data_IF_522698515646
#
_entry.id   IF_522698515646
#
_cell.length_a   1.000
_cell.length_b   1.000
_cell.length_c   1.000
_cell.angle_alpha   90.00
_cell.angle_beta   90.00
_cell.angle_gamma   90.00
#
_symmetry.space_group_name_H-M   'P 1'
#
loop_
_entity.id
_entity.type
_entity.pdbx_description
1 polymer ?
#
# COMPACT_ATOMS: atom_id res chain seq x y z
N UNK A 1 -33.99 -10.63 -8.60
CA UNK A 1 -32.96 -10.36 -7.29
C UNK A 1 -32.63 -11.96 -7.33
N UNK A 2 -30.95 -11.64 -7.74
CA UNK A 2 -30.37 -12.82 -7.28
C UNK A 2 -29.90 -13.73 -5.83
N UNK A 3 -30.31 -14.84 -6.12
CA UNK A 3 -30.41 -15.53 -4.58
C UNK A 3 -29.33 -15.65 -4.41
N UNK A 4 -28.60 -15.45 -2.70
CA UNK A 4 -27.27 -15.49 -2.72
C UNK A 4 -27.38 -17.37 -2.05
N UNK A 5 -26.51 -18.11 -2.35
CA UNK A 5 -26.81 -19.24 -2.06
C UNK A 5 -25.84 -19.45 -0.98
N UNK A 6 -26.51 -20.51 0.17
CA UNK A 6 -25.67 -20.87 0.98
C UNK A 6 -24.63 -21.48 1.17
N UNK A 7 -23.66 -22.02 -0.22
CA UNK A 7 -23.06 -22.31 -0.60
C UNK A 7 -21.50 -21.11 -0.43
N UNK A 8 -22.40 -19.99 -1.41
CA UNK A 8 -21.65 -18.56 -1.67
C UNK A 8 -21.48 -18.20 -0.12
N UNK A 9 -22.54 -17.49 0.80
CA UNK A 9 -21.96 -17.56 2.52
C UNK A 9 -20.76 -17.99 2.85
N UNK A 10 -21.06 -19.44 2.75
CA UNK A 10 -19.96 -20.50 3.88
C UNK A 10 -18.56 -20.12 2.77
N UNK A 11 -18.44 -20.46 1.81
CA UNK A 11 -17.14 -19.56 1.00
C UNK A 11 -16.61 -18.27 1.31
N UNK A 12 -17.22 -17.88 1.82
CA UNK A 12 -16.90 -15.92 2.23
C UNK A 12 -16.14 -15.94 3.83
N UNK A 13 -17.09 -16.96 4.53
CA UNK A 13 -17.24 -16.88 5.43
C UNK A 13 -15.77 -17.54 6.03
N UNK A 14 -15.22 -18.68 5.38
CA UNK A 14 -14.38 -19.55 5.64
C UNK A 14 -13.03 -18.58 4.79
N UNK A 15 -13.36 -17.90 3.97
CA UNK A 15 -11.96 -17.09 3.35
C UNK A 15 -11.56 -16.20 4.34
N UNK A 16 -12.90 -15.35 4.91
CA UNK A 16 -12.13 -14.31 5.96
C UNK A 16 -11.90 -15.13 7.12
N UNK A 17 -12.19 -15.92 7.61
CA UNK A 17 -11.72 -17.19 8.41
C UNK A 17 -10.11 -17.41 8.90
N UNK A 18 -9.60 -17.41 7.37
CA UNK A 18 -8.89 -17.76 6.78
C UNK A 18 -7.59 -16.27 6.77
N UNK A 19 -8.04 -15.32 6.41
CA UNK A 19 -7.37 -14.08 6.44
C UNK A 19 -7.24 -13.30 8.13
N UNK A 20 -7.96 -13.87 8.93
CA UNK A 20 -8.26 -13.59 10.88
C UNK A 20 -7.16 -14.13 11.25
N UNK A 21 -7.08 -15.72 10.85
CA UNK A 21 -5.92 -16.59 11.02
C UNK A 21 -4.19 -15.37 10.89
N UNK A 22 -4.15 -15.32 9.48
CA UNK A 22 -3.41 -14.53 9.31
C UNK A 22 -3.25 -13.75 9.34
N UNK A 23 -4.10 -12.54 9.80
CA UNK A 23 -3.64 -11.41 11.00
C UNK A 23 -3.21 -11.61 12.46
N UNK A 24 -3.99 -12.95 12.56
CA UNK A 24 -3.39 -13.16 14.17
C UNK A 24 -1.78 -13.51 14.22
N UNK A 25 -1.48 -14.49 13.16
CA UNK A 25 -0.06 -15.08 13.01
C UNK A 25 0.92 -13.86 12.99
N UNK A 26 0.13 -12.58 11.83
CA UNK A 26 1.41 -11.63 11.48
C UNK A 26 1.19 -11.13 13.05
N UNK A 27 0.63 -10.29 13.43
CA UNK A 27 0.69 -9.74 14.73
C UNK A 27 0.93 -9.94 15.58
N UNK A 28 0.73 -11.68 15.83
CA UNK A 28 1.61 -12.20 17.23
C UNK A 28 2.92 -11.80 17.11
N UNK A 29 3.71 -12.64 15.92
CA UNK A 29 5.11 -11.99 15.49
C UNK A 29 5.74 -10.71 15.60
N UNK A 30 4.80 -9.86 14.81
CA UNK A 30 5.45 -8.54 14.95
C UNK A 30 5.62 -8.28 16.59
N UNK A 31 4.20 -8.46 17.34
CA UNK A 31 4.47 -8.21 18.79
C UNK A 31 5.59 -8.97 19.47
N UNK A 32 5.64 -9.98 18.78
CA UNK A 32 7.09 -10.63 20.43
C UNK A 32 8.11 -10.06 19.74
N UNK A 33 8.40 -9.44 18.18
CA UNK A 33 9.17 -9.02 17.85
C UNK A 33 9.60 -7.15 18.56
N UNK A 34 8.66 -7.05 18.56
CA UNK A 34 8.49 -5.54 19.46
C UNK A 34 8.84 -5.82 20.93
N UNK A 35 8.19 -6.94 21.67
CA UNK A 35 8.67 -7.13 22.88
C UNK A 35 9.97 -7.55 23.28
N UNK A 36 10.81 -8.28 22.21
CA UNK A 36 11.96 -8.76 22.09
C UNK A 36 13.03 -7.53 22.35
N UNK A 37 12.74 -6.66 21.18
CA UNK A 37 13.59 -5.26 20.60
C UNK A 37 14.10 -4.47 21.68
N UNK A 38 13.00 -4.38 22.72
CA UNK A 38 12.77 -3.22 23.67
C UNK A 38 12.46 -1.63 23.24
N UNK A 39 12.52 -0.94 24.12
CA UNK A 39 12.83 0.55 23.61
C UNK A 39 13.28 1.51 23.18
N UNK A 40 14.71 0.51 22.94
CA UNK A 40 15.97 1.54 22.61
C UNK A 40 15.78 1.99 20.71
N UNK A 41 14.98 1.99 19.90
CA UNK A 41 14.57 2.13 18.88
C UNK A 41 12.97 2.97 18.70
N UNK A 42 12.44 3.05 19.68
CA UNK A 42 11.04 3.81 19.84
C UNK A 42 11.65 5.60 19.99
N UNK A 43 10.47 6.06 19.62
CA UNK A 43 11.18 7.55 19.51
C UNK A 43 11.91 8.13 18.77
N UNK A 44 12.93 7.41 17.72
CA UNK A 44 13.46 7.52 17.12
C UNK A 44 13.16 7.54 15.43
N UNK A 45 14.23 8.46 14.79
CA UNK A 45 13.13 8.87 13.45
C UNK A 45 13.82 7.63 12.31
N UNK A 46 14.50 7.02 12.78
CA UNK A 46 14.91 5.29 12.91
C UNK A 46 13.49 4.49 12.77
N UNK A 47 12.50 4.97 13.67
CA UNK A 47 11.77 4.01 14.38
C UNK A 47 11.00 3.06 12.94
N UNK A 48 10.57 4.20 11.68
CA UNK A 48 10.16 3.44 10.80
C UNK A 48 10.69 2.30 10.15
N UNK A 49 12.20 1.77 10.21
CA UNK A 49 12.69 0.94 9.73
C UNK A 49 12.53 -0.26 10.75
N UNK A 50 12.59 -0.29 11.70
CA UNK A 50 12.48 -1.76 12.68
C UNK A 50 10.53 -1.73 12.47
N UNK A 51 9.78 -0.59 12.65
CA UNK A 51 8.62 -0.91 12.50
C UNK A 51 8.13 -1.85 10.99
N UNK A 52 8.75 -1.57 9.98
CA UNK A 52 8.62 -2.03 8.02
C UNK A 52 9.20 -3.62 8.33
N UNK A 53 10.53 -3.50 9.17
CA UNK A 53 11.14 -4.64 9.17
C UNK A 53 10.12 -5.85 9.92
N UNK A 54 9.41 -5.73 11.18
CA UNK A 54 9.18 -6.47 12.01
C UNK A 54 7.31 -6.61 10.97
N UNK A 55 7.01 -5.44 10.87
CA UNK A 55 6.27 -5.92 9.49
C UNK A 55 6.12 -6.89 8.46
N UNK A 56 7.27 -6.87 7.35
CA UNK A 56 7.81 -7.29 6.50
C UNK A 56 7.91 -9.25 7.30
N UNK A 57 8.55 -9.28 8.55
CA UNK A 57 8.65 -10.21 9.24
C UNK A 57 7.64 -10.95 9.86
N UNK A 58 6.56 -10.75 9.83
CA UNK A 58 5.13 -11.23 10.63
C UNK A 58 4.40 -11.38 9.76
N UNK A 59 4.00 -10.12 8.48
CA UNK A 59 3.04 -10.92 7.46
C UNK A 59 3.73 -11.88 6.16
N UNK A 60 4.81 -11.49 6.04
CA UNK A 60 5.88 -12.44 5.30
C UNK A 60 6.06 -13.61 5.73
N UNK A 61 6.06 -14.29 6.99
CA UNK A 61 6.10 -15.29 8.08
C UNK A 61 4.60 -15.56 7.31
N UNK A 62 3.94 -15.28 7.76
CA UNK A 62 2.20 -15.24 7.76
C UNK A 62 1.50 -15.78 6.45
N UNK A 63 2.68 -15.03 5.46
CA UNK A 63 2.08 -15.64 3.81
C UNK A 63 2.63 -16.98 3.44
N UNK A 64 4.05 -17.10 4.10
CA UNK A 64 4.94 -18.41 3.89
C UNK A 64 3.37 -19.43 4.08
N UNK A 65 3.57 -19.15 5.54
CA UNK A 65 2.94 -20.44 6.38
C UNK A 65 1.71 -20.41 6.13
N UNK A 66 0.44 -19.83 5.59
CA UNK A 66 -0.92 -19.99 5.15
C UNK A 66 -0.70 -20.06 3.97
N UNK A 67 -0.43 -19.12 3.65
CA UNK A 67 -0.42 -18.47 1.55
C UNK A 67 0.37 -19.96 1.14
N UNK A 68 1.18 -20.13 1.24
CA UNK A 68 2.30 -20.92 0.58
C UNK A 68 2.15 -22.67 1.04
N UNK A 69 2.39 -22.85 2.60
CA UNK A 69 2.64 -24.17 3.31
C UNK A 69 0.76 -25.02 3.15
N UNK A 70 -0.03 -24.34 3.88
CA UNK A 70 -1.57 -24.63 3.80
C UNK A 70 -2.24 -23.96 3.07
N UNK A 71 -2.31 -23.40 2.56
CA UNK A 71 -2.98 -22.96 1.05
C UNK A 71 -2.61 -22.93 -0.17
N UNK A 72 -1.25 -23.62 -0.29
CA UNK A 72 -0.38 -23.80 -1.68
C UNK A 72 -0.36 -23.43 -2.51
N UNK A 73 -0.55 -21.89 -2.51
CA UNK A 73 -0.43 -20.84 -3.41
C UNK A 73 1.11 -20.82 -4.11
N UNK A 74 0.85 -20.70 -5.02
CA UNK A 74 2.33 -20.67 -6.06
C UNK A 74 3.06 -19.10 -5.64
N UNK A 75 3.77 -18.99 -5.94
CA UNK A 75 4.68 -17.25 -5.41
C UNK A 75 3.86 -16.31 -6.88
N UNK A 76 3.80 -16.68 -7.67
CA UNK A 76 3.03 -15.88 -8.92
C UNK A 76 1.34 -15.82 -8.72
N UNK A 77 0.76 -16.64 -8.06
CA UNK A 77 -0.78 -16.80 -7.33
C UNK A 77 -0.62 -15.47 -6.42
N UNK A 78 0.53 -15.46 -5.32
CA UNK A 78 0.26 -13.85 -4.75
C UNK A 78 1.26 -13.27 -4.99
N UNK A 79 1.29 -12.87 -6.64
CA UNK A 79 1.67 -11.64 -7.20
C UNK A 79 3.13 -11.66 -7.26
N UNK A 80 4.17 -12.40 -6.52
CA UNK A 80 5.67 -12.33 -7.54
C UNK A 80 6.03 -12.96 -8.52
N UNK A 81 6.13 -11.97 -9.50
CA UNK A 81 6.66 -11.96 -10.78
C UNK A 81 8.60 -11.85 -11.10
N UNK A 82 8.59 -12.52 -12.11
CA UNK A 82 9.98 -12.69 -12.20
C UNK A 82 10.22 -12.11 -13.57
N UNK A 83 11.05 -11.54 -13.96
CA UNK A 83 12.34 -10.44 -13.21
C UNK A 83 11.18 -9.58 -12.32
N UNK A 84 11.85 -9.13 -10.65
CA UNK A 84 11.32 -8.58 -10.08
C UNK A 84 11.75 -6.91 -9.96
N UNK A 85 12.59 -6.89 -10.52
CA UNK A 85 13.44 -5.48 -10.05
C UNK A 85 12.66 -4.82 -11.15
N UNK A 86 12.29 -5.25 -12.60
CA UNK A 86 11.80 -4.13 -13.21
C UNK A 86 10.52 -3.30 -13.11
N UNK A 87 9.13 -4.34 -12.81
CA UNK A 87 8.15 -4.34 -12.44
C UNK A 87 8.03 -3.15 -11.32
N UNK A 88 9.08 -3.52 -10.23
CA UNK A 88 9.46 -2.61 -9.03
C UNK A 88 10.17 -1.02 -9.16
N UNK A 89 11.15 -1.13 -10.15
CA UNK A 89 11.39 0.27 -10.56
C UNK A 89 10.36 1.02 -11.46
N UNK A 90 9.76 0.51 -12.25
CA UNK A 90 8.58 0.97 -12.87
C UNK A 90 7.25 1.57 -11.85
N UNK A 91 7.33 0.39 -10.86
CA UNK A 91 6.51 1.00 -9.76
C UNK A 91 6.37 2.60 -9.05
N UNK A 92 7.88 2.67 -8.56
CA UNK A 92 8.89 3.77 -7.93
C UNK A 92 8.50 4.85 -8.71
N UNK A 93 8.76 4.98 -10.52
CA UNK A 93 8.99 5.69 -11.29
C UNK A 93 7.26 6.32 -11.13
N UNK A 94 6.25 5.65 -11.05
CA UNK A 94 4.66 5.76 -11.35
C UNK A 94 4.24 6.37 -10.40
N UNK A 95 4.29 5.63 -8.85
CA UNK A 95 4.46 6.58 -7.70
C UNK A 95 5.20 7.94 -7.22
N UNK A 96 6.27 7.64 -7.72
CA UNK A 96 6.91 8.96 -7.97
C UNK A 96 5.91 10.17 -8.39
N UNK A 97 6.33 9.83 -10.04
CA UNK A 97 5.58 10.84 -11.15
C UNK A 97 4.54 11.06 -10.23
N UNK A 98 3.23 10.58 -9.60
CA UNK A 98 2.02 10.33 -9.25
C UNK A 98 2.52 11.69 -7.90
N UNK A 99 3.24 11.63 -7.16
CA UNK A 99 3.21 11.96 -5.94
C UNK A 99 3.53 13.69 -6.76
N UNK A 100 4.95 13.46 -7.07
CA UNK A 100 4.90 14.73 -7.65
C UNK A 100 3.84 15.81 -8.18
N UNK A 101 3.15 14.75 -8.89
CA UNK A 101 2.08 15.56 -9.82
C UNK A 101 0.66 16.18 -8.83
N UNK A 102 0.44 15.73 -7.28
CA UNK A 102 0.12 16.19 -6.43
C UNK A 102 0.46 17.11 -5.73
N UNK A 103 1.83 17.32 -5.45
CA UNK A 103 2.86 18.20 -4.92
C UNK A 103 2.44 19.45 -6.04
N UNK A 104 2.63 19.41 -7.31
CA UNK A 104 2.86 20.61 -8.27
C UNK A 104 1.17 20.80 -8.07
N UNK A 105 0.24 20.49 -8.30
CA UNK A 105 -0.98 20.66 -8.13
C UNK A 105 -1.19 21.47 -7.10
N UNK A 106 -1.33 20.72 -6.11
CA UNK A 106 -0.90 21.85 -4.58
C UNK A 106 -0.30 23.17 -4.46
N UNK A 107 0.96 23.36 -5.05
CA UNK A 107 1.61 24.25 -5.23
C UNK A 107 1.16 25.70 -6.53
N UNK A 108 0.24 25.08 -7.39
CA UNK A 108 -0.47 25.57 -8.19
C UNK A 108 -1.81 26.28 -7.67
N UNK A 109 -2.08 25.75 -6.25
CA UNK A 109 -3.44 25.95 -5.63
C UNK A 109 -3.46 26.85 -4.60
N UNK A 110 -2.13 27.08 -4.56
CA UNK A 110 -1.54 28.15 -3.04
C UNK A 110 -0.57 27.09 -1.91
N UNK A 111 -0.64 26.23 -2.61
CA UNK A 111 0.51 25.06 -1.09
C UNK A 111 2.05 26.06 -1.82
N UNK A 112 3.09 25.56 -0.89
CA UNK A 112 4.35 26.29 -1.34
C UNK A 112 5.80 25.32 -1.04
N UNK A 113 6.28 25.19 -2.00
CA UNK A 113 8.00 24.58 -1.65
C UNK A 113 9.10 25.72 -1.32
N UNK A 114 9.85 25.57 0.09
CA UNK A 114 10.63 26.45 0.30
C UNK A 114 12.03 25.54 0.12
N UNK A 115 12.51 25.95 -0.56
CA UNK A 115 14.01 25.27 -1.23
C UNK A 115 15.43 25.84 0.10
N UNK A 116 15.72 24.87 1.17
CA UNK A 116 16.47 25.39 2.14
C UNK A 116 18.00 25.23 1.51
N UNK A 117 18.37 24.04 0.70
CA UNK A 117 20.03 23.76 -0.04
C UNK A 117 20.42 23.33 1.29
N UNK A 118 20.21 22.96 2.20
CA UNK A 118 21.31 22.13 2.88
C UNK A 118 21.29 21.10 3.07
N UNK A 119 22.53 20.39 2.30
CA UNK A 119 22.44 18.82 1.90
C UNK A 119 23.39 18.28 2.91
N UNK A 120 23.63 18.88 3.82
CA UNK A 120 24.87 18.45 4.90
C UNK A 120 24.05 17.01 5.70
N UNK A 121 22.96 17.78 6.13
CA UNK A 121 22.36 16.47 6.54
C UNK A 121 21.24 15.76 6.14
N UNK A 122 21.08 16.10 4.93
CA UNK A 122 20.33 15.15 4.07
C UNK A 122 20.74 13.63 4.19
N UNK A 123 21.86 13.22 3.40
CA UNK A 123 22.23 11.89 3.96
C UNK A 123 21.59 11.08 4.83
N UNK A 124 21.98 12.10 6.01
CA UNK A 124 21.56 11.31 7.23
C UNK A 124 20.44 10.97 7.35
N UNK A 125 19.35 11.89 7.34
CA UNK A 125 17.83 11.85 7.39
C UNK A 125 17.11 10.99 6.62
N UNK A 126 17.62 11.23 5.10
CA UNK A 126 16.87 10.64 3.85
C UNK A 126 17.23 8.97 3.64
N UNK A 127 18.31 8.37 4.09
CA UNK A 127 18.58 6.87 3.47
C UNK A 127 18.55 5.93 4.64
N UNK A 128 17.98 6.69 6.08
CA UNK A 128 17.55 5.55 6.77
C UNK A 128 15.93 5.67 6.62
N UNK A 129 15.02 6.76 6.20
CA UNK A 129 14.12 7.26 5.93
C UNK A 129 13.55 6.23 4.30
N UNK A 130 14.02 6.60 3.48
CA UNK A 130 14.06 5.51 2.61
C UNK A 130 13.65 3.91 2.74
N UNK A 131 14.86 3.76 3.35
CA UNK A 131 15.23 2.23 3.95
C UNK A 131 13.82 1.89 4.66
N UNK A 132 13.07 2.59 5.66
CA UNK A 132 11.59 2.57 6.53
C UNK A 132 10.96 2.48 5.47
N UNK A 133 10.73 3.37 4.66
CA UNK A 133 9.77 3.85 3.67
C UNK A 133 9.18 2.35 2.49
N UNK A 134 10.56 2.00 2.38
CA UNK A 134 10.42 0.61 1.29
C UNK A 134 10.16 -0.37 2.11
N UNK A 135 10.78 -0.52 3.03
CA UNK A 135 10.08 -1.68 4.34
C UNK A 135 9.01 -1.35 4.85
N UNK A 136 8.05 -0.13 5.22
CA UNK A 136 6.59 -0.41 5.59
C UNK A 136 5.78 -0.24 4.35
N UNK A 137 6.23 0.02 3.32
CA UNK A 137 5.36 -0.51 1.97
C UNK A 137 5.55 -1.65 1.26
N UNK A 138 6.38 -2.52 1.58
CA UNK A 138 6.29 -4.04 1.47
C UNK A 138 5.42 -4.36 2.72
N UNK A 139 5.93 -4.21 3.87
CA UNK A 139 4.84 -4.68 4.95
C UNK A 139 3.66 -4.51 4.90
N UNK A 140 3.21 -3.36 4.51
CA UNK A 140 1.51 -3.07 4.45
C UNK A 140 1.14 -3.92 3.04
N UNK A 141 1.70 -4.04 1.73
CA UNK A 141 1.42 -4.60 0.89
C UNK A 141 1.85 -6.56 0.82
N UNK A 142 2.03 -6.97 2.02
CA UNK A 142 2.12 -7.97 2.27
C UNK A 142 0.44 -8.09 3.47
N UNK A 143 1.18 -7.58 4.51
CA UNK A 143 -0.66 -7.47 5.14
C UNK A 143 -2.08 -6.95 4.21
N UNK A 144 -1.96 -6.40 3.15
CA UNK A 144 -3.43 -6.29 2.21
C UNK A 144 -3.11 -7.03 1.04
N UNK A 145 -2.37 -7.19 0.49
CA UNK A 145 -2.52 -7.45 -1.30
C UNK A 145 -1.66 -8.75 -1.59
N UNK A 146 -0.90 -9.45 -0.84
CA UNK A 146 -0.29 -10.70 -0.90
C UNK A 146 -1.04 -11.79 -0.81
N UNK A 147 -1.37 -12.46 0.81
CA UNK A 147 -2.21 -13.52 1.09
C UNK A 147 -3.51 -12.55 0.99
N UNK A 148 -4.27 -11.72 1.41
CA UNK A 148 -5.67 -12.03 2.12
C UNK A 148 -6.29 -10.84 0.76
N UNK A 149 -5.75 -10.25 -0.14
CA UNK A 149 -6.53 -9.64 -1.28
C UNK A 149 -6.70 -10.96 -2.56
N UNK A 150 -5.22 -11.77 -2.36
CA UNK A 150 -5.63 -12.97 -3.35
C UNK A 150 -6.47 -14.23 -3.12
N UNK A 151 -6.18 -14.38 -1.60
CA UNK A 151 -7.56 -15.37 -1.06
C UNK A 151 -9.01 -14.64 -0.86
N UNK A 152 -9.33 -13.62 -0.87
CA UNK A 152 -10.20 -13.11 -0.74
C UNK A 152 -11.25 -13.03 -2.13
N UNK A 153 -10.04 -13.01 -3.37
CA UNK A 153 -10.71 -12.12 -4.47
C UNK A 153 -11.34 -14.36 -5.24
N UNK A 154 -10.37 -15.30 -4.69
CA UNK A 154 -10.80 -16.37 -5.39
C UNK A 154 -12.67 -16.68 -4.68
N UNK A 155 -12.71 -16.14 -3.53
CA UNK A 155 -13.86 -16.05 -2.80
C UNK A 155 -15.25 -15.28 -3.33
N UNK A 156 -15.12 -14.00 -3.81
CA UNK A 156 -15.93 -13.21 -4.14
C UNK A 156 -15.43 -12.56 -5.69
N UNK A 157 -14.63 -13.09 -6.42
CA UNK A 157 -13.85 -12.55 -7.44
C UNK A 157 -12.89 -11.30 -6.80
N UNK A 158 -12.59 -10.55 -7.80
CA UNK A 158 -11.32 -9.65 -8.04
C UNK A 158 -11.87 -8.30 -7.29
N UNK A 159 -13.08 -7.72 -8.01
CA UNK A 159 -13.85 -6.49 -7.75
C UNK A 159 -14.10 -6.40 -6.69
N UNK A 160 -15.12 -7.16 -6.16
CA UNK A 160 -15.54 -7.26 -4.66
C UNK A 160 -14.41 -7.52 -3.62
N UNK A 161 -13.30 -8.09 -4.08
CA UNK A 161 -12.53 -8.10 -3.13
C UNK A 161 -10.99 -7.11 -2.79
N UNK A 162 -11.23 -6.42 -3.84
CA UNK A 162 -10.64 -4.71 -3.97
C UNK A 162 -11.10 -3.81 -3.14
N UNK A 163 -12.39 -3.85 -3.50
CA UNK A 163 -13.48 -3.00 -2.74
C UNK A 163 -13.50 -3.43 -0.83
N UNK A 164 -13.72 -4.71 -0.81
CA UNK A 164 -13.62 -4.98 0.66
C UNK A 164 -12.14 -4.66 1.22
N UNK A 165 -11.25 -4.95 0.53
CA UNK A 165 -9.93 -4.91 1.15
C UNK A 165 -9.48 -3.30 1.75
N UNK A 166 -10.19 -2.31 0.55
CA UNK A 166 -9.59 -1.29 0.57
C UNK A 166 -10.55 -0.15 2.34
N UNK A 167 -11.28 -0.98 2.13
CA UNK A 167 -11.85 -0.51 3.90
C UNK A 167 -11.05 -0.79 5.04
N UNK A 168 -10.82 -1.67 5.46
CA UNK A 168 -9.89 -1.92 6.26
C UNK A 168 -8.16 -1.15 6.18
N UNK A 169 -7.57 -0.98 5.33
CA UNK A 169 -7.02 -0.37 4.57
C UNK A 169 -6.74 1.19 5.33
N UNK A 170 -8.05 1.90 5.14
CA UNK A 170 -8.57 3.53 4.70
C UNK A 170 -8.85 3.64 6.50
N UNK A 171 -10.02 2.40 7.40
CA UNK A 171 -10.10 2.55 8.26
C UNK A 171 -8.77 2.78 9.04
N UNK A 172 -7.84 1.39 9.08
CA UNK A 172 -6.37 1.95 10.20
C UNK A 172 -5.70 3.38 10.17
N UNK A 173 -6.06 3.72 8.59
CA UNK A 173 -5.12 5.00 8.49
C UNK A 173 -6.70 6.52 9.12
N UNK A 174 -7.25 6.00 9.48
CA UNK A 174 -7.97 6.59 10.05
C UNK A 174 -8.08 7.16 11.45
N UNK A 175 -6.93 6.46 12.12
CA UNK A 175 -5.94 7.03 13.06
C UNK A 175 -4.84 7.66 13.35
N UNK A 176 -4.42 7.90 12.09
CA UNK A 176 -3.39 8.71 11.95
C UNK A 176 -3.22 10.13 12.42
N UNK A 177 -2.32 10.97 12.50
CA UNK A 177 -2.02 12.35 12.80
C UNK A 177 -2.87 12.44 11.71
N UNK A 178 -3.55 13.68 12.19
CA UNK A 178 -4.61 14.94 10.98
C UNK A 178 -5.52 13.81 10.03
N UNK A 179 -5.90 12.85 10.45
CA UNK A 179 -6.84 11.94 9.67
C UNK A 179 -8.03 13.13 9.62
N UNK A 180 -8.71 12.92 8.42
CA UNK A 180 -10.43 13.56 8.43
C UNK A 180 -11.15 12.66 7.27
N UNK A 181 -12.15 12.55 7.49
CA UNK A 181 -12.96 11.53 6.21
C UNK A 181 -12.59 11.90 4.79
N UNK A 182 -12.11 12.66 4.77
CA UNK A 182 -11.81 13.36 3.41
C UNK A 182 -10.24 12.48 2.97
N UNK A 183 -9.14 12.80 3.86
CA UNK A 183 -8.07 11.73 3.52
C UNK A 183 -8.06 10.44 3.47
N UNK A 184 -8.85 9.75 4.70
CA UNK A 184 -9.38 8.28 4.69
C UNK A 184 -10.07 7.67 3.58
N UNK A 185 -11.02 8.50 2.44
CA UNK A 185 -11.08 8.16 1.71
C UNK A 185 -10.48 8.23 0.76
N UNK A 186 -9.45 8.92 0.41
CA UNK A 186 -8.50 9.13 -0.47
C UNK A 186 -7.36 8.14 -0.12
N UNK A 187 -7.49 7.57 1.18
CA UNK A 187 -6.37 6.27 1.66
C UNK A 187 -7.22 5.24 0.82
N UNK A 188 -8.57 4.69 1.09
CA UNK A 188 -8.79 4.15 0.40
C UNK A 188 -8.70 3.94 -1.02
N UNK A 189 -8.47 5.09 -2.01
CA UNK A 189 -8.48 5.32 -3.01
C UNK A 189 -6.79 4.61 -3.46
N UNK A 190 -6.50 5.48 -2.87
CA UNK A 190 -4.79 4.40 -2.37
C UNK A 190 -4.71 3.36 -2.59
N UNK A 191 -5.79 2.62 -1.62
CA UNK A 191 -5.71 0.75 -1.51
C UNK A 191 -6.64 0.60 -2.93
N UNK A 192 -7.19 0.92 -3.48
CA UNK A 192 -7.85 0.18 -4.98
C UNK A 192 -6.60 0.61 -6.00
N UNK A 193 -5.54 1.60 -6.25
CA UNK A 193 -5.35 1.97 -7.10
C UNK A 193 -4.23 0.84 -7.07
N UNK A 194 -3.13 0.41 -5.86
CA UNK A 194 -2.00 -0.69 -5.20
C UNK A 194 -2.60 -1.73 -5.56
N UNK A 195 -3.97 -2.25 -5.31
CA UNK A 195 -4.78 -3.61 -5.52
C UNK A 195 -5.11 -3.52 -6.86
N UNK A 196 -5.03 -2.81 -7.76
CA UNK A 196 -5.09 -2.66 -9.75
C UNK A 196 -3.59 -2.86 -9.87
N UNK A 197 -2.29 -2.23 -9.22
CA UNK A 197 -1.05 -2.83 -9.55
C UNK A 197 -0.62 -4.11 -9.69
N UNK A 198 -1.47 -4.50 -8.17
CA UNK A 198 -1.17 -5.96 -8.03
C UNK A 198 -1.62 -7.23 -9.13
N UNK A 199 -2.83 -6.89 -9.46
CA UNK A 199 -3.37 -7.42 -10.08
C UNK A 199 -3.20 -7.59 -11.59
N UNK A 200 -2.34 -6.29 -12.19
CA UNK A 200 -1.61 -5.73 -13.35
C UNK A 200 -0.15 -6.98 -13.65
N UNK A 201 0.00 -7.01 -14.66
CA UNK A 201 1.18 -8.31 -15.05
C UNK A 201 2.69 -7.82 -13.88
N UNK A 202 2.42 -6.78 -13.30
CA UNK A 202 3.87 -6.39 -12.61
C UNK A 202 3.71 -6.87 -11.39
N UNK A 203 2.26 -7.31 -10.87
CA UNK A 203 2.42 -8.02 -9.74
C UNK A 203 2.73 -7.13 -8.36
N UNK A 204 3.03 -7.85 -7.41
CA UNK A 204 3.06 -7.24 -5.79
C UNK A 204 5.00 -6.89 -6.29
N UNK A 205 5.58 -6.79 -6.78
CA UNK A 205 6.60 -5.93 -6.91
C UNK A 205 6.14 -4.58 -7.86
N UNK A 206 5.06 -4.98 -8.65
CA UNK A 206 4.83 -3.47 -8.74
C UNK A 206 4.04 -2.68 -7.73
N UNK A 207 3.13 -3.12 -7.42
CA UNK A 207 2.36 -2.52 -6.20
C UNK A 207 3.55 -1.82 -5.26
N UNK A 208 4.27 -2.98 -4.84
CA UNK A 208 4.87 -2.34 -3.60
C UNK A 208 6.17 -0.85 -4.43
N UNK A 209 6.77 -0.96 -5.70
CA UNK A 209 7.24 -0.23 -5.92
C UNK A 209 6.41 1.35 -6.00
N UNK A 210 5.15 1.16 -6.60
CA UNK A 210 4.24 2.37 -6.66
C UNK A 210 4.00 2.86 -5.27
N UNK A 211 3.54 1.99 -4.21
CA UNK A 211 3.80 2.53 -2.72
C UNK A 211 5.00 3.35 -2.86
N UNK A 212 5.89 2.65 -2.41
CA UNK A 212 7.59 3.45 -1.96
C UNK A 212 7.59 4.53 -2.80
N UNK A 213 7.11 4.61 -4.11
CA UNK A 213 7.45 5.66 -5.09
C UNK A 213 6.56 6.80 -4.39
N UNK A 214 5.54 6.68 -4.13
CA UNK A 214 4.35 7.05 -3.65
C UNK A 214 4.74 8.31 -2.35
N UNK A 215 4.97 7.37 -1.23
CA UNK A 215 5.44 7.70 0.33
C UNK A 215 7.22 8.51 0.21
N UNK A 216 7.88 8.32 -0.87
CA UNK A 216 9.14 8.25 -1.20
C UNK A 216 9.17 9.93 -1.96
N UNK A 217 8.27 9.58 -3.08
CA UNK A 217 8.36 11.15 -3.64
C UNK A 217 7.28 12.18 -2.47
N UNK A 218 6.55 11.89 -2.01
CA UNK A 218 6.24 12.95 -1.14
C UNK A 218 7.59 13.56 0.07
N UNK A 219 7.78 12.13 0.90
CA UNK A 219 8.74 12.80 2.19
C UNK A 219 10.14 13.01 1.63
N UNK A 220 10.80 12.33 0.70
CA UNK A 220 12.18 12.54 0.50
C UNK A 220 12.57 13.59 -0.46
N UNK A 221 11.68 13.73 -1.45
CA UNK A 221 11.78 14.63 -2.52
C UNK A 221 11.12 15.96 -2.00
N UNK A 222 10.33 15.97 -1.64
CA UNK A 222 9.32 17.39 -1.26
C UNK A 222 9.13 17.64 0.28
N UNK A 223 9.63 16.88 1.26
CA UNK A 223 8.99 16.54 3.02
C UNK A 223 7.73 16.83 3.48
N UNK A 224 7.10 16.35 2.33
CA UNK A 224 5.69 16.55 2.31
C UNK A 224 5.02 15.37 3.68
N UNK A 225 3.87 15.49 4.27
CA UNK A 225 3.29 14.62 5.41
C UNK A 225 3.15 13.29 4.55
N UNK A 226 3.18 12.26 4.68
CA UNK A 226 2.94 10.78 4.44
C UNK A 226 1.99 10.38 5.23
N UNK A 227 0.98 10.37 4.79
CA UNK A 227 -0.53 9.59 6.12
C UNK A 227 -0.26 10.62 7.16
N UNK A 228 -0.26 11.86 7.15
CA UNK A 228 -0.14 12.60 8.86
C UNK A 228 1.56 12.96 9.45
N UNK A 229 2.32 12.14 8.91
CA UNK A 229 3.37 11.80 9.68
C UNK A 229 4.68 12.90 8.95
N UNK A 230 5.27 13.49 9.20
CA UNK A 230 6.11 14.58 8.90
C UNK A 230 7.98 14.18 9.40
N UNK A 231 8.72 13.79 8.29
CA UNK A 231 10.33 13.15 8.24
C UNK A 231 11.04 14.18 8.89
N UNK A 232 10.82 15.93 8.44
CA UNK A 232 12.11 16.57 8.43
C UNK A 232 12.98 16.52 7.28
N UNK A 233 13.04 15.68 6.44
CA UNK A 233 13.97 15.80 5.19
C UNK A 233 14.29 17.31 4.53
N UNK A 234 15.72 17.51 4.72
CA UNK A 234 16.23 18.46 4.27
C UNK A 234 16.19 18.72 3.09
N UNK A 235 16.64 20.39 2.34
CA UNK A 235 16.73 20.62 1.32
C UNK A 235 15.45 21.17 0.91
N UNK A 236 14.34 20.55 0.98
CA UNK A 236 12.63 21.08 0.30
C UNK A 236 11.95 20.77 1.22
N UNK A 237 11.30 21.60 1.16
CA UNK A 237 10.02 22.18 2.54
C UNK A 237 8.51 22.07 1.86
N UNK A 238 7.84 21.10 2.05
CA UNK A 238 6.65 21.47 1.45
C UNK A 238 5.35 22.12 2.28
N UNK A 239 5.07 23.21 2.12
CA UNK A 239 4.36 23.73 3.43
C UNK A 239 3.02 24.08 2.41
N UNK A 240 1.67 23.29 3.21
CA UNK A 240 0.51 23.32 2.56
C UNK A 240 0.08 25.15 2.88
N UNK A 241 -0.94 25.31 1.70
CA UNK A 241 -1.65 26.21 1.38
C UNK A 241 -2.50 26.37 2.38
N UNK A 242 -3.69 27.75 1.93
CA UNK A 242 -5.03 28.15 3.09
C UNK A 242 -6.10 27.19 2.44
N UNK A 243 -6.01 25.97 1.92
CA UNK A 243 -7.58 25.76 1.24
C UNK A 243 -7.16 24.00 0.83
N UNK A 244 -7.38 23.72 2.77
CA UNK A 244 -6.95 22.17 3.09
C UNK A 244 -7.68 21.15 2.40
N UNK A 245 -8.89 21.58 1.60
CA UNK A 245 -9.27 20.11 1.38
C UNK A 245 -8.85 20.38 -0.30
N UNK A 246 -8.45 21.15 -0.87
CA UNK A 246 -7.01 20.52 -1.81
C UNK A 246 -5.68 20.15 -2.17
N UNK A 247 -5.24 20.96 -0.78
CA UNK A 247 -3.42 20.41 -0.70
C UNK A 247 -3.28 19.01 0.76
N UNK A 248 -4.93 18.89 1.48
CA UNK A 248 -4.74 17.73 2.53
C UNK A 248 -4.18 18.46 4.11
N UNK A 249 -4.12 19.63 3.80
CA UNK A 249 -3.21 20.87 4.97
C UNK A 249 -2.29 19.79 5.74
N UNK A 250 -2.57 19.48 7.17
CA UNK A 250 -1.71 18.43 8.24
C UNK A 250 -1.37 17.15 7.51
N UNK A 251 -2.83 16.56 7.25
CA UNK A 251 -2.37 15.32 6.37
C UNK A 251 -1.15 15.13 5.35
N UNK A 252 -1.00 16.06 4.62
CA UNK A 252 -0.04 16.14 3.53
C UNK A 252 -1.03 15.89 2.41
N UNK A 253 -0.18 15.70 0.86
CA UNK A 253 -1.38 15.88 -0.23
C UNK A 253 -2.59 14.86 -0.48
N UNK A 254 -2.24 13.87 0.17
CA UNK A 254 -3.60 12.68 0.57
C UNK A 254 -4.19 13.25 0.93
N UNK A 255 -4.78 14.17 1.93
CA UNK A 255 -5.75 14.72 2.40
C UNK A 255 -6.57 15.60 1.58
N UNK A 256 -6.37 15.73 0.28
CA UNK A 256 -6.93 16.59 -0.24
C UNK A 256 -7.18 16.10 -1.49
N UNK A 257 -7.78 16.99 -2.83
CA UNK A 257 -8.49 16.79 -4.14
C UNK A 257 -7.20 16.65 -4.68
N UNK A 258 -6.19 16.70 -4.84
CA UNK A 258 -4.74 16.73 -5.59
C UNK A 258 -5.12 14.85 -5.73
N UNK A 259 -4.91 14.77 -4.07
CA UNK A 259 -4.47 12.99 -4.32
C UNK A 259 -5.63 12.15 -4.92
N UNK A 260 -6.63 12.94 -4.83
CA UNK A 260 -8.05 12.29 -5.49
C UNK A 260 -7.93 11.56 -7.12
N UNK A 261 -7.61 13.06 -7.47
CA UNK A 261 -7.43 13.17 -8.86
C UNK A 261 -6.33 12.61 -9.46
N UNK A 262 -4.88 12.23 -8.63
CA UNK A 262 -4.13 11.71 -9.08
C UNK A 262 -4.23 9.89 -8.98
N UNK A 263 -4.69 9.98 -8.03
CA UNK A 263 -5.37 8.26 -7.68
C UNK A 263 -6.09 7.86 -8.73
N UNK A 264 -6.99 8.51 -9.19
CA UNK A 264 -8.01 7.94 -10.07
C UNK A 264 -7.61 8.20 -11.45
N UNK A 265 -6.90 8.90 -11.98
CA UNK A 265 -5.58 8.87 -12.89
C UNK A 265 -4.61 7.77 -13.22
N UNK A 266 -4.55 7.36 -12.20
CA UNK A 266 -2.99 6.12 -11.97
C UNK A 266 -3.99 5.19 -11.94
N UNK A 267 -4.78 4.65 -11.42
CA UNK A 267 -6.00 3.62 -11.37
C UNK A 267 -6.12 3.73 -13.04
N UNK A 268 -6.79 4.85 -13.40
CA UNK A 268 -7.53 4.96 -14.74
C UNK A 268 -6.13 4.31 -15.95
N UNK A 269 -5.24 4.74 -16.00
CA UNK A 269 -3.82 4.69 -16.47
C UNK A 269 -3.58 3.10 -16.31
N UNK A 270 -3.12 2.40 -15.07
CA UNK A 270 -3.24 1.31 -15.26
C UNK A 270 -4.22 0.30 -15.87
N UNK A 271 -5.25 0.42 -15.56
CA UNK A 271 -6.68 -0.10 -16.37
C UNK A 271 -6.80 0.28 -17.98
N UNK A 272 -6.07 1.14 -18.22
CA UNK A 272 -6.14 1.36 -20.10
C UNK A 272 -4.25 0.38 -20.44
N UNK A 273 -4.13 -0.06 -19.93
CA UNK A 273 -2.07 -0.93 -20.26
C UNK A 273 -3.14 -2.56 -20.97
N UNK A 274 -2.66 -2.80 -21.57
CA UNK A 274 -2.72 -4.29 -21.90
C UNK A 274 -2.31 -5.27 -20.62
N UNK A 275 -3.50 -5.67 -20.77
CA UNK A 275 -3.58 -7.26 -19.31
C UNK A 275 -3.57 -6.31 -18.28
N UNK A 276 -4.26 -5.57 -18.17
CA UNK A 276 -4.53 -4.56 -16.90
C UNK A 276 -5.25 -5.58 -15.89
N UNK A 277 -5.89 -6.93 -16.05
CA UNK A 277 -6.65 -7.66 -15.23
C UNK A 277 -5.86 -8.63 -16.24
N UNK A 278 -4.69 -9.08 -15.22
CA UNK A 278 -4.18 -10.88 -15.50
C UNK A 278 -5.34 -11.85 -14.17
N UNK A 279 -6.29 -12.09 -14.38
CA UNK A 279 -7.35 -12.78 -13.80
C UNK A 279 -6.22 -14.09 -13.51
N UNK A 280 -6.17 -14.18 -11.99
CA UNK A 280 -5.62 -15.64 -11.71
C UNK A 280 -5.93 -16.91 -12.37
N UNK A 281 -4.67 -17.87 -12.94
CA UNK A 281 -5.22 -18.69 -13.82
C UNK A 281 -6.35 -19.85 -12.30
N UNK A 282 -7.38 -20.28 -13.05
CA UNK A 282 -8.07 -20.56 -12.10
C UNK A 282 -7.73 -22.01 -11.73
N UNK A 283 -8.06 -22.83 -10.85
CA UNK A 283 -7.64 -23.83 -9.67
C UNK A 283 -8.22 -24.84 -10.50
N UNK A 284 -7.48 -25.63 -11.12
CA UNK A 284 -7.23 -27.07 -11.88
C UNK A 284 -8.79 -27.42 -11.91
N UNK A 285 -9.11 -27.79 -10.52
CA UNK A 285 -10.30 -28.28 -9.75
C UNK A 285 -11.65 -27.23 -10.55
N UNK A 286 -11.72 -26.05 -10.54
CA UNK A 286 -12.62 -25.00 -11.39
C UNK A 286 -12.79 -25.40 -12.58
N UNK A 287 -11.25 -25.94 -13.45
CA UNK A 287 -11.65 -26.08 -15.22
C UNK A 287 -12.31 -27.28 -15.37
N UNK A 288 -12.33 -28.73 -14.83
CA UNK A 288 -13.13 -29.64 -14.53
C UNK A 288 -14.56 -29.32 -14.51
N UNK A 289 -14.81 -28.60 -13.71
CA UNK A 289 -16.49 -28.20 -13.57
C UNK A 289 -17.04 -27.30 -14.93
N UNK A 290 -16.10 -26.16 -15.59
CA UNK A 290 -16.49 -25.84 -16.52
C UNK A 290 -16.58 -26.76 -17.76
N UNK A 291 -16.03 -27.67 -17.70
CA UNK A 291 -15.93 -28.71 -19.05
C UNK A 291 -16.87 -29.59 -18.75
N UNK A 292 -17.28 -29.96 -18.02
CA UNK A 292 -18.24 -30.46 -18.08
C UNK A 292 -19.57 -30.19 -18.05
#
# INVERSE_FOLDING_TARGET
>A
MARVSFAAVKRVVIALGWIVLFYVLAIGVDYGLTKAAGSWWTGTALSVVPVGAFEIIGFGLATYVIGRLLKKYSWSALGWRRPALRPFARGVALGAVMAASAIVLGVVFGARLHFTGDWSAWAAVALPLILGLVFAALGEELGFRGYPLRHLADAVGVLPAIIVLALPFAILHAWNPSATVFSTINVGLAAIWLSVAFFSTGGMPLAWGAHFGWNAGLAVLFDAPVSGFIFHVPVVEYAPGLHRWIDGGAFGPEGGIVATIVLIAGTLFLLTRANAFSPPPQPAALQEVVAA
#
